data_IF_466812430187
#
_entry.id   IF_466812430187
#
_cell.length_a   1.000
_cell.length_b   1.000
_cell.length_c   1.000
_cell.angle_alpha   90.00
_cell.angle_beta   90.00
_cell.angle_gamma   90.00
#
_symmetry.space_group_name_H-M   'P 1'
#
loop_
_entity.id
_entity.type
_entity.pdbx_description
1 polymer ?
#
# COMPACT_ATOMS: atom_id res chain seq x y z
N UNK A 1 -21.56 -11.85 -3.09
CA UNK A 1 -21.24 -10.28 -2.64
C UNK A 1 -20.49 -10.41 -1.49
N UNK A 2 -19.18 -10.19 -1.96
CA UNK A 2 -18.06 -10.08 -0.58
C UNK A 2 -18.07 -8.65 -0.74
N UNK A 3 -18.24 -8.09 0.64
CA UNK A 3 -18.70 -6.87 0.88
C UNK A 3 -16.96 -6.88 2.27
N UNK A 4 -15.77 -6.53 1.53
CA UNK A 4 -14.59 -6.52 2.85
C UNK A 4 -14.53 -5.15 3.05
N UNK A 5 -15.25 -4.99 3.88
CA UNK A 5 -15.42 -3.62 5.10
C UNK A 5 -14.35 -4.09 6.11
N UNK A 6 -12.90 -3.50 5.65
CA UNK A 6 -12.11 -3.32 6.50
C UNK A 6 -11.82 -1.87 7.09
N UNK A 7 -12.73 -1.92 8.09
CA UNK A 7 -12.55 -1.01 9.44
C UNK A 7 -12.07 0.21 9.46
N UNK A 8 -12.82 0.77 10.43
CA UNK A 8 -12.73 2.20 10.96
C UNK A 8 -11.90 2.44 11.89
N UNK A 9 -11.45 1.25 12.43
CA UNK A 9 -10.68 1.32 13.65
C UNK A 9 -9.61 1.46 13.52
N UNK A 10 -8.97 0.85 12.32
CA UNK A 10 -7.60 1.15 12.02
C UNK A 10 -7.26 3.01 11.41
N UNK A 11 -8.05 3.86 11.21
CA UNK A 11 -7.88 4.77 10.64
C UNK A 11 -7.37 6.16 11.60
N UNK A 12 -7.63 5.88 13.08
CA UNK A 12 -7.47 6.67 14.28
C UNK A 12 -5.76 6.54 14.19
N UNK A 13 -5.54 5.48 14.81
CA UNK A 13 -4.28 5.52 15.43
C UNK A 13 -3.07 5.48 14.28
N UNK A 14 -3.53 5.08 13.06
CA UNK A 14 -2.24 5.74 12.13
C UNK A 14 -2.04 7.45 11.78
N UNK A 15 -3.04 8.41 12.15
CA UNK A 15 -2.92 9.52 11.26
C UNK A 15 -1.94 9.93 12.52
N UNK A 16 -2.11 10.01 13.35
CA UNK A 16 -1.38 10.34 14.41
C UNK A 16 0.31 9.54 14.81
N UNK A 17 0.74 8.93 14.25
CA UNK A 17 1.89 7.94 14.24
C UNK A 17 2.58 9.02 12.68
N UNK A 18 1.57 8.97 11.42
CA UNK A 18 2.49 9.29 10.35
C UNK A 18 2.83 10.69 10.63
N UNK A 19 2.12 11.23 11.57
CA UNK A 19 2.52 12.79 11.34
C UNK A 19 3.38 13.32 12.60
N UNK A 20 4.00 11.61 13.06
CA UNK A 20 5.61 12.37 13.99
C UNK A 20 6.64 11.24 13.37
N UNK A 21 6.36 10.50 12.04
CA UNK A 21 7.16 10.08 11.84
C UNK A 21 8.17 10.99 10.12
N UNK A 22 9.22 9.98 10.12
CA UNK A 22 10.30 10.83 9.17
C UNK A 22 10.29 10.51 7.75
N UNK A 23 9.99 9.02 8.09
CA UNK A 23 9.80 7.87 7.28
C UNK A 23 8.51 6.74 7.55
N UNK A 24 7.78 6.75 6.48
CA UNK A 24 6.88 5.62 6.34
C UNK A 24 6.89 4.81 5.63
N UNK A 25 6.65 3.42 5.27
CA UNK A 25 6.63 2.53 4.49
C UNK A 25 5.19 1.64 4.64
N UNK A 26 4.82 1.04 3.88
CA UNK A 26 3.77 -0.03 3.80
C UNK A 26 3.79 -0.66 2.81
N UNK A 27 3.81 -2.31 2.52
CA UNK A 27 3.75 -2.94 1.55
C UNK A 27 2.62 -3.44 1.38
N UNK A 28 2.40 -3.33 -0.33
CA UNK A 28 1.21 -4.22 -0.50
C UNK A 28 1.95 -5.93 -1.69
N UNK A 29 1.11 -6.43 -1.73
CA UNK A 29 1.56 -8.23 -2.24
C UNK A 29 0.20 -8.36 -3.45
N UNK A 30 -0.08 -8.28 -4.28
CA UNK A 30 -0.80 -9.27 -5.46
C UNK A 30 -0.02 -10.53 -5.77
N UNK A 31 -0.76 -11.55 -5.48
CA UNK A 31 -0.63 -12.57 -5.99
C UNK A 31 -1.53 -12.67 -7.11
N UNK A 32 -1.91 -13.50 -8.27
CA UNK A 32 -2.59 -13.15 -9.27
C UNK A 32 -2.45 -14.02 -10.27
N UNK A 33 -3.55 -14.61 -10.49
CA UNK A 33 -4.07 -15.55 -12.01
C UNK A 33 -4.65 -15.46 -12.95
N UNK A 34 -5.57 -15.49 -14.29
CA UNK A 34 -5.80 -14.98 -14.92
C UNK A 34 -6.80 -13.62 -14.88
N UNK A 35 -6.15 -12.54 -14.25
CA UNK A 35 -7.04 -11.76 -14.21
C UNK A 35 -6.14 -10.84 -14.63
N UNK A 36 -6.95 -9.02 -15.53
CA UNK A 36 -5.88 -7.84 -15.41
C UNK A 36 -5.98 -6.98 -13.96
N UNK A 37 -5.07 -6.23 -14.05
CA UNK A 37 -5.11 -5.66 -12.79
C UNK A 37 -4.87 -3.71 -13.39
N UNK A 38 -3.67 -3.38 -13.40
CA UNK A 38 -3.62 -1.42 -13.75
C UNK A 38 -3.55 -1.77 -15.70
N UNK A 39 -3.71 -2.51 -16.21
CA UNK A 39 -3.87 -2.30 -17.74
C UNK A 39 -5.46 -2.46 -17.83
N UNK A 40 -6.35 -1.37 -17.79
CA UNK A 40 -7.48 -1.17 -17.98
C UNK A 40 -8.85 -0.98 -16.62
N UNK A 41 -8.07 -0.09 -16.17
CA UNK A 41 -8.60 0.55 -14.66
C UNK A 41 -9.16 -1.16 -13.91
N UNK A 42 -8.62 -2.09 -14.39
CA UNK A 42 -9.23 -3.19 -13.24
C UNK A 42 -8.80 -3.16 -11.88
N UNK A 43 -7.90 -2.70 -11.92
CA UNK A 43 -7.86 -2.32 -10.01
C UNK A 43 -7.06 -1.38 -9.13
N UNK A 44 -7.28 -1.06 -8.13
CA UNK A 44 -6.92 0.63 -7.69
C UNK A 44 -6.76 0.27 -5.97
N UNK A 45 -6.02 1.28 -5.87
CA UNK A 45 -6.50 1.15 -4.02
C UNK A 45 -6.67 2.43 -3.55
N UNK A 46 -7.27 2.68 -2.33
CA UNK A 46 -7.91 3.80 -2.16
C UNK A 46 -6.84 5.29 -0.93
N UNK A 47 -6.35 6.21 -1.19
CA UNK A 47 -5.61 6.57 -0.21
C UNK A 47 -6.69 6.99 0.85
N UNK A 48 -5.49 7.17 2.08
CA UNK A 48 -6.11 8.16 3.36
C UNK A 48 -6.62 9.31 3.23
N UNK A 49 -6.97 9.91 2.32
CA UNK A 49 -7.90 11.37 1.42
C UNK A 49 -9.16 10.41 1.02
N UNK A 50 -9.09 9.45 0.98
CA UNK A 50 -10.35 8.77 -0.37
C UNK A 50 -9.96 8.89 -1.23
N UNK A 51 -8.90 8.94 -2.02
CA UNK A 51 -8.65 9.05 -3.79
C UNK A 51 -7.99 7.63 -4.23
N UNK A 52 -8.61 7.70 -5.33
CA UNK A 52 -8.20 6.14 -5.99
C UNK A 52 -7.00 6.42 -6.60
N UNK A 53 -6.09 5.45 -6.20
CA UNK A 53 -4.61 5.94 -6.79
C UNK A 53 -4.16 4.33 -7.72
N UNK A 54 -4.10 4.84 -8.54
CA UNK A 54 -3.42 3.69 -9.69
C UNK A 54 -2.02 3.63 -10.67
N UNK A 55 -1.75 3.39 -8.97
CA UNK A 55 -0.04 1.88 -8.96
C UNK A 55 -0.52 1.55 -7.86
N UNK A 56 0.75 0.55 -8.18
CA UNK A 56 1.15 -0.39 -6.97
C UNK A 56 2.33 -0.21 -6.21
N UNK A 57 2.03 -1.29 -5.07
CA UNK A 57 3.90 -1.32 -4.11
C UNK A 57 4.87 -0.92 -5.38
N UNK A 58 6.10 -0.38 -5.07
CA UNK A 58 7.48 0.22 -5.42
C UNK A 58 6.93 0.87 -7.02
N UNK A 59 6.19 1.25 -7.77
CA UNK A 59 5.88 2.62 -8.10
C UNK A 59 5.46 3.54 -7.91
N UNK A 60 5.89 5.00 -9.16
CA UNK A 60 5.48 6.30 -8.29
C UNK A 60 3.81 6.66 -8.25
N UNK A 61 3.65 7.45 -7.39
CA UNK A 61 1.99 7.22 -7.28
C UNK A 61 1.30 7.81 -8.81
N UNK A 62 -0.35 6.75 -8.57
CA UNK A 62 -0.44 7.06 -9.92
C UNK A 62 0.68 7.13 -10.95
N UNK A 63 1.32 6.43 -10.95
CA UNK A 63 2.18 6.11 -12.63
C UNK A 63 1.57 5.21 -13.33
N UNK A 64 0.38 4.40 -13.12
CA UNK A 64 -0.37 3.44 -14.14
C UNK A 64 0.46 2.03 -13.85
N UNK A 65 1.58 1.86 -12.67
CA UNK A 65 2.67 0.65 -12.88
C UNK A 65 2.81 0.28 -11.34
N UNK A 66 3.29 -1.15 -11.55
CA UNK A 66 4.07 -1.41 -10.19
C UNK A 66 5.41 -1.41 -10.68
N UNK A 67 6.06 -2.09 -9.21
CA UNK A 67 7.79 -1.94 -9.42
C UNK A 67 7.96 -3.00 -10.93
N UNK A 68 7.99 -3.59 -11.51
CA UNK A 68 8.60 -4.11 -12.58
C UNK A 68 8.00 -2.92 -13.80
N UNK A 69 7.03 -2.50 -13.65
CA UNK A 69 6.77 -1.26 -14.85
C UNK A 69 6.98 -0.03 -14.66
N UNK A 70 7.66 0.02 -13.85
CA UNK A 70 8.13 1.24 -13.42
C UNK A 70 9.84 1.02 -13.57
N UNK A 71 10.17 0.13 -13.46
CA UNK A 71 12.11 -0.13 -13.90
C UNK A 71 11.83 -0.60 -15.37
N UNK A 72 10.71 -0.91 -15.75
CA UNK A 72 10.95 -1.09 -17.01
C UNK A 72 11.43 -2.35 -17.86
N UNK A 73 11.96 -3.38 -17.34
CA UNK A 73 12.48 -5.01 -16.74
C UNK A 73 12.05 -5.63 -15.77
N UNK A 74 12.02 -7.60 -16.01
CA UNK A 74 11.31 -8.08 -15.60
C UNK A 74 10.10 -8.25 -15.31
N UNK A 75 9.21 -7.37 -15.95
CA UNK A 75 7.63 -8.12 -16.04
C UNK A 75 7.58 -9.17 -16.80
N UNK A 76 6.11 -10.19 -16.37
CA UNK A 76 6.21 -11.07 -16.90
C UNK A 76 6.04 -11.05 -18.94
N UNK A 77 5.47 -9.96 -19.22
CA UNK A 77 4.96 -9.07 -20.57
C UNK A 77 5.67 -8.06 -20.48
N UNK A 78 6.82 -7.87 -22.19
CA UNK A 78 7.26 -6.56 -22.37
C UNK A 78 7.15 -5.61 -22.59
N UNK A 79 7.26 -4.65 -21.93
CA UNK A 79 6.54 -3.12 -21.56
C UNK A 79 5.01 -2.98 -20.84
N UNK A 80 4.54 -3.99 -20.05
CA UNK A 80 3.51 -4.66 -19.13
C UNK A 80 3.48 -3.73 -17.92
N UNK A 81 2.64 -2.91 -17.77
CA UNK A 81 2.28 -2.02 -16.63
C UNK A 81 2.59 -2.96 -15.22
N UNK A 82 2.29 -3.82 -15.38
CA UNK A 82 2.45 -5.20 -13.90
C UNK A 82 2.56 -6.77 -14.54
N UNK A 83 3.04 -7.45 -13.68
CA UNK A 83 3.13 -8.64 -14.08
C UNK A 83 1.93 -9.77 -13.82
N UNK A 84 0.80 -9.33 -13.70
CA UNK A 84 -0.44 -9.48 -13.36
C UNK A 84 -1.16 -9.30 -14.52
N UNK A 85 -0.75 -8.56 -15.29
CA UNK A 85 -1.29 -7.71 -16.46
C UNK A 85 -1.35 -8.63 -17.85
N UNK A 86 -0.49 -9.83 -17.36
CA UNK A 86 -0.16 -10.71 -18.51
C UNK A 86 -1.51 -11.68 -18.39
N UNK A 87 -2.23 -11.91 -17.43
CA UNK A 87 -3.86 -12.22 -17.97
C UNK A 87 -3.87 -13.80 -18.30
N UNK A 88 -2.84 -14.22 -17.61
CA UNK A 88 -2.86 -15.80 -18.30
C UNK A 88 -2.61 -16.90 -16.98
N UNK A 89 -2.99 -18.12 -17.46
CA UNK A 89 -2.99 -19.48 -16.26
C UNK A 89 -1.94 -19.59 -15.40
N UNK A 90 -0.47 -18.41 -15.08
CA UNK A 90 0.50 -18.50 -14.29
C UNK A 90 0.34 -17.97 -13.53
N UNK A 91 0.47 -18.38 -12.30
CA UNK A 91 0.81 -17.70 -10.81
C UNK A 91 1.97 -16.63 -10.80
N UNK A 92 1.44 -15.44 -10.74
CA UNK A 92 2.24 -13.86 -10.84
C UNK A 92 1.94 -13.26 -9.48
N UNK A 93 3.20 -12.34 -9.10
CA UNK A 93 3.00 -11.65 -7.81
C UNK A 93 3.87 -10.54 -8.60
N UNK A 94 2.59 -9.19 -7.98
CA UNK A 94 2.85 -8.09 -7.94
C UNK A 94 3.08 -7.34 -6.40
N UNK A 95 4.16 -7.65 -5.95
CA UNK A 95 4.84 -6.53 -4.58
C UNK A 95 5.86 -5.67 -4.33
N UNK A 96 5.29 -4.76 -3.49
CA UNK A 96 6.41 -3.42 -3.35
C UNK A 96 6.08 -2.62 -2.51
N UNK A 97 6.82 -1.28 -2.07
CA UNK A 97 6.17 -0.57 -0.77
C UNK A 97 5.73 0.77 -1.54
N UNK A 98 4.62 1.11 -0.90
CA UNK A 98 4.14 2.47 -0.80
C UNK A 98 5.30 3.68 0.19
N UNK A 99 5.54 4.56 -0.41
CA UNK A 99 6.37 5.78 0.50
C UNK A 99 5.97 6.89 0.64
N UNK A 100 5.01 6.93 -0.46
CA UNK A 100 4.36 8.34 -0.14
C UNK A 100 3.43 8.52 0.97
N UNK A 101 4.00 9.44 2.39
CA UNK A 101 3.47 9.51 2.88
C UNK A 101 2.38 10.39 3.21
N UNK A 102 1.76 11.31 2.27
CA UNK A 102 0.90 12.51 1.77
C UNK A 102 -0.29 11.47 1.87
N UNK A 103 -0.54 10.17 1.02
CA UNK A 103 -1.34 9.20 0.85
C UNK A 103 -1.77 8.12 1.44
N UNK A 104 -0.42 7.68 2.53
CA UNK A 104 -0.59 6.83 3.56
C UNK A 104 -1.12 7.01 4.95
N UNK A 105 -1.89 5.57 5.49
CA UNK A 105 -1.82 4.37 4.89
C UNK A 105 -3.25 3.81 4.06
N UNK A 106 -2.96 3.09 3.58
CA UNK A 106 -4.27 2.45 2.49
C UNK A 106 -5.45 2.02 3.03
N UNK A 107 -6.32 2.65 2.67
CA UNK A 107 -7.99 2.50 3.35
C UNK A 107 -8.40 0.95 2.51
N UNK A 108 -8.46 1.10 1.36
CA UNK A 108 -9.48 -0.38 0.97
C UNK A 108 -8.44 -0.78 -0.85
N UNK A 109 -8.05 -2.04 -1.55
CA UNK A 109 -8.26 -2.53 -2.71
C UNK A 109 -9.27 -2.72 -3.19
N UNK A 110 -8.83 -2.55 -4.35
CA UNK A 110 -10.38 -3.12 -5.56
C UNK A 110 -9.93 -3.92 -6.67
N UNK A 111 -10.50 -4.95 -6.81
CA UNK A 111 -9.89 -5.66 -7.93
C UNK A 111 -11.58 -5.82 -8.93
N UNK A 112 -11.25 -5.70 -10.27
CA UNK A 112 -12.56 -5.74 -11.00
C UNK A 112 -12.68 -7.06 -12.27
N UNK A 113 -11.27 -7.46 -12.52
CA UNK A 113 -11.32 -8.85 -13.41
C UNK A 113 -11.78 -10.00 -13.08
N UNK A 114 -13.06 -10.57 -12.58
CA UNK A 114 -13.27 -11.77 -11.46
C UNK A 114 -14.57 -11.99 -11.97
N UNK A 115 -14.96 -11.87 -12.91
CA UNK A 115 -16.48 -12.06 -13.78
C UNK A 115 -16.34 -13.38 -15.00
N UNK A 116 -15.43 -13.25 -15.35
CA UNK A 116 -15.71 -14.17 -17.03
C UNK A 116 -15.24 -15.31 -17.22
N UNK A 117 -14.49 -15.86 -16.42
CA UNK A 117 -13.97 -17.10 -15.99
C UNK A 117 -13.84 -18.05 -14.95
N UNK A 118 -13.80 -19.36 -15.06
CA UNK A 118 -14.12 -20.34 -13.50
C UNK A 118 -12.66 -20.00 -12.96
N UNK A 119 -11.63 -19.33 -13.25
CA UNK A 119 -10.44 -19.50 -12.78
C UNK A 119 -9.69 -17.90 -12.73
N UNK A 120 -10.43 -17.17 -12.56
CA UNK A 120 -9.99 -15.55 -12.20
C UNK A 120 -9.73 -15.24 -10.74
N UNK A 121 -8.28 -15.75 -10.24
CA UNK A 121 -8.04 -16.08 -8.83
C UNK A 121 -6.98 -14.46 -8.60
N UNK A 122 -7.76 -14.15 -7.18
CA UNK A 122 -6.51 -12.79 -7.35
C UNK A 122 -6.51 -12.83 -5.50
N UNK A 123 -5.41 -13.20 -4.35
CA UNK A 123 -5.08 -12.75 -2.93
C UNK A 123 -4.68 -11.68 -3.01
N UNK A 124 -4.69 -10.62 -1.77
CA UNK A 124 -3.38 -9.40 -1.79
C UNK A 124 -3.59 -9.47 -0.46
N UNK A 125 -2.39 -8.68 -0.02
CA UNK A 125 -1.93 -8.64 1.57
C UNK A 125 -1.36 -6.97 1.41
N UNK A 126 -2.14 -6.38 2.68
CA UNK A 126 -1.51 -5.21 2.97
C UNK A 126 -0.88 -5.20 4.35
N UNK A 127 0.30 -5.04 4.14
CA UNK A 127 1.31 -4.98 5.64
C UNK A 127 1.08 -4.10 6.52
N UNK A 128 1.55 -4.10 7.36
CA UNK A 128 1.53 -3.15 8.49
C UNK A 128 2.21 -1.80 8.10
N UNK A 129 1.61 -0.90 8.63
CA UNK A 129 2.23 0.44 8.32
C UNK A 129 3.09 0.69 9.48
N UNK A 130 4.82 0.59 8.73
CA UNK A 130 6.04 0.70 9.32
C UNK A 130 6.46 2.52 9.31
N UNK A 131 6.78 2.84 10.65
CA UNK A 131 6.69 4.13 10.73
C UNK A 131 8.30 4.67 11.92
N UNK A 132 9.10 5.33 10.82
CA UNK A 132 10.25 5.81 11.29
C UNK A 132 10.45 7.32 12.16
N UNK A 133 11.29 7.39 13.29
CA UNK A 133 10.88 9.08 13.52
C UNK A 133 12.17 9.08 13.82
N UNK A 134 12.77 10.40 13.67
CA UNK A 134 13.94 10.99 15.24
C UNK A 134 13.39 11.23 16.19
N UNK A 135 13.56 10.77 17.13
CA UNK A 135 13.20 11.79 18.45
C UNK A 135 13.41 13.05 18.23
N UNK A 136 12.65 14.20 18.12
CA UNK A 136 13.22 15.41 18.70
C UNK A 136 13.23 15.51 19.99
N UNK A 137 14.07 15.68 20.13
CA UNK A 137 15.56 16.47 21.86
C UNK A 137 13.72 17.32 22.54
N UNK A 138 13.23 16.72 23.17
CA UNK A 138 12.10 17.72 24.16
C UNK A 138 13.31 17.98 24.64
N UNK A 139 13.80 19.51 24.91
CA UNK A 139 13.87 20.45 26.05
C UNK A 139 13.13 19.52 27.83
N UNK A 140 13.20 18.36 28.21
CA UNK A 140 12.60 17.97 29.26
C UNK A 140 13.80 18.52 30.32
N UNK A 141 13.15 19.63 30.54
CA UNK A 141 13.78 20.26 32.23
C UNK A 141 13.32 19.71 32.73
N UNK A 142 14.13 18.46 33.40
CA UNK A 142 13.59 17.83 35.17
C UNK A 142 13.85 18.72 35.69
N UNK A 143 13.03 19.57 36.32
CA UNK A 143 13.01 20.59 37.44
C UNK A 143 13.07 19.56 38.78
N UNK A 144 14.42 18.58 39.02
CA UNK A 144 14.45 18.28 40.00
C UNK A 144 13.87 18.94 40.97
N UNK A 145 12.73 18.97 41.17
CA UNK A 145 12.17 19.38 43.16
C UNK A 145 12.95 18.50 43.94
N UNK A 146 14.15 19.13 44.26
CA UNK A 146 14.31 18.61 45.83
C UNK A 146 13.07 19.04 46.61
N UNK A 147 12.30 17.58 46.96
CA UNK A 147 11.85 18.14 48.66
C UNK A 147 12.76 17.26 49.64
N UNK A 148 13.33 17.67 50.31
CA UNK A 148 13.50 17.53 51.52
C UNK A 148 12.41 17.94 52.09
N UNK A 149 12.17 17.47 53.27
CA UNK A 149 11.57 17.63 55.02
C UNK A 149 10.11 16.84 55.25
N UNK A 150 10.03 16.24 56.24
CA UNK A 150 10.74 16.36 57.43
C UNK A 150 10.61 15.20 58.27
#
# INVERSE_FOLDING_TARGET
MCDCQQNALFKKNNLKLRNKSSILILLLQLDCRNIRFLNGPWGWWVSSNGHQITSWGGATTNSGRCACGEHGSNCALERSSCNCDANDDVWRTDEGALTDKSILPVQEVRFGDTRNMPMQMAFHSIGKLQCWGTRKNLNVSFLAKYFINK
#
